data_IF_522903128975
#
_entry.id   IF_522903128975
#
_cell.length_a   1.000
_cell.length_b   1.000
_cell.length_c   1.000
_cell.angle_alpha   90.00
_cell.angle_beta   90.00
_cell.angle_gamma   90.00
#
_symmetry.space_group_name_H-M   'P 1'
#
loop_
_entity.id
_entity.type
_entity.pdbx_description
1 polymer ?
#
# COMPACT_ATOMS: atom_id res chain seq x y z
N UNK A 1 -26.83 -13.14 -57.15
CA UNK A 1 -27.21 -11.81 -55.68
C UNK A 1 -27.67 -10.54 -56.66
N UNK A 2 -28.83 -10.34 -56.52
CA UNK A 2 -29.50 -9.29 -57.30
C UNK A 2 -29.11 -8.02 -56.28
N UNK A 3 -28.65 -6.88 -56.80
CA UNK A 3 -28.51 -5.87 -56.41
C UNK A 3 -30.05 -5.34 -55.94
N UNK A 4 -29.70 -4.13 -55.14
CA UNK A 4 -30.96 -3.17 -54.77
C UNK A 4 -31.93 -2.74 -55.77
N UNK A 5 -33.60 -2.73 -55.63
CA UNK A 5 -34.54 -2.20 -56.76
C UNK A 5 -34.37 -0.96 -56.65
N UNK A 6 -35.32 -0.19 -57.76
CA UNK A 6 -35.46 0.94 -57.75
C UNK A 6 -36.49 1.50 -56.52
N UNK A 7 -37.43 0.56 -55.87
CA UNK A 7 -37.73 1.06 -55.18
C UNK A 7 -36.73 1.02 -53.36
N UNK A 8 -35.88 0.01 -53.64
CA UNK A 8 -34.95 0.11 -52.14
C UNK A 8 -34.25 0.87 -52.35
N UNK A 9 -33.43 1.54 -53.92
CA UNK A 9 -33.07 3.50 -53.65
C UNK A 9 -34.29 4.70 -53.46
N UNK A 10 -35.15 4.47 -53.87
CA UNK A 10 -35.89 5.40 -53.65
C UNK A 10 -36.73 5.16 -51.94
N UNK A 11 -36.82 4.33 -51.24
CA UNK A 11 -36.79 4.32 -50.04
C UNK A 11 -35.69 5.00 -49.63
N UNK A 12 -34.32 4.48 -49.54
CA UNK A 12 -33.14 4.53 -48.66
C UNK A 12 -33.11 5.98 -49.29
N UNK A 13 -33.02 7.08 -50.56
CA UNK A 13 -33.61 8.25 -50.79
C UNK A 13 -34.30 8.96 -49.84
N UNK A 14 -35.42 8.55 -49.67
CA UNK A 14 -36.86 9.37 -48.44
C UNK A 14 -35.93 9.17 -46.95
N UNK A 15 -35.13 8.22 -46.80
CA UNK A 15 -35.07 7.91 -45.29
C UNK A 15 -33.72 8.97 -45.34
N UNK A 16 -32.96 9.14 -46.39
CA UNK A 16 -31.65 10.42 -46.32
C UNK A 16 -31.99 11.71 -45.96
N UNK A 17 -33.26 12.07 -46.66
CA UNK A 17 -34.16 13.07 -47.00
C UNK A 17 -34.26 13.21 -45.94
N UNK A 18 -35.49 12.45 -45.20
CA UNK A 18 -36.13 12.98 -43.59
C UNK A 18 -34.74 12.81 -42.28
N UNK A 19 -33.58 11.50 -42.52
CA UNK A 19 -32.95 12.21 -41.97
C UNK A 19 -31.93 13.90 -41.90
N UNK A 20 -31.75 14.07 -43.37
CA UNK A 20 -31.02 15.55 -43.29
C UNK A 20 -32.34 16.31 -42.99
N UNK A 21 -33.64 16.36 -43.15
CA UNK A 21 -34.36 17.27 -42.77
C UNK A 21 -34.66 16.81 -41.03
N UNK A 22 -34.70 16.12 -40.55
CA UNK A 22 -34.50 16.18 -39.11
C UNK A 22 -33.10 16.87 -38.16
N UNK A 23 -31.83 16.21 -38.78
CA UNK A 23 -30.99 17.16 -39.04
C UNK A 23 -30.89 19.05 -38.99
N UNK A 24 -31.81 18.96 -40.16
CA UNK A 24 -31.48 20.25 -40.08
C UNK A 24 -32.75 21.15 -38.90
N UNK A 25 -33.80 20.27 -38.57
CA UNK A 25 -34.95 20.94 -37.64
C UNK A 25 -34.22 21.00 -36.37
N UNK A 26 -33.54 20.19 -35.88
CA UNK A 26 -32.19 19.84 -34.93
C UNK A 26 -31.31 21.30 -34.83
N UNK A 27 -30.97 21.51 -35.95
CA UNK A 27 -30.43 22.78 -36.18
C UNK A 27 -30.56 24.59 -36.29
N UNK A 28 -32.23 24.25 -36.38
CA UNK A 28 -32.66 25.69 -36.88
C UNK A 28 -32.97 26.45 -35.81
N UNK A 29 -33.22 25.55 -34.30
CA UNK A 29 -33.37 26.54 -33.31
C UNK A 29 -32.33 27.63 -32.66
N UNK A 30 -31.47 27.72 -33.17
CA UNK A 30 -30.26 28.53 -33.20
C UNK A 30 -29.68 28.26 -31.49
N UNK A 31 -28.28 29.16 -31.66
CA UNK A 31 -27.93 28.91 -30.30
C UNK A 31 -28.03 29.55 -29.53
N UNK A 32 -29.44 28.78 -28.10
CA UNK A 32 -29.56 29.37 -27.30
C UNK A 32 -28.37 29.15 -26.16
N UNK A 33 -28.64 30.24 -25.30
CA UNK A 33 -28.03 30.20 -23.97
C UNK A 33 -27.64 29.01 -23.31
N UNK A 34 -29.18 28.31 -23.47
CA UNK A 34 -29.65 27.24 -22.18
C UNK A 34 -28.77 25.75 -23.20
N UNK A 35 -28.68 25.93 -24.43
CA UNK A 35 -27.74 24.85 -24.99
C UNK A 35 -26.26 24.91 -25.28
N UNK A 36 -25.80 26.07 -25.07
CA UNK A 36 -24.55 26.66 -24.65
C UNK A 36 -23.94 26.27 -23.42
N UNK A 37 -24.88 26.63 -22.64
CA UNK A 37 -24.42 25.69 -21.28
C UNK A 37 -24.95 24.41 -20.73
N UNK A 38 -25.72 23.87 -21.33
CA UNK A 38 -25.66 22.44 -21.59
C UNK A 38 -24.43 21.37 -22.26
N UNK A 39 -23.68 22.56 -23.40
CA UNK A 39 -22.71 22.07 -24.33
C UNK A 39 -21.35 22.56 -23.10
N UNK A 40 -21.43 23.93 -23.00
CA UNK A 40 -19.84 23.75 -21.81
C UNK A 40 -20.34 23.11 -20.86
N UNK A 41 -21.84 22.72 -20.18
CA UNK A 41 -21.59 21.78 -19.30
C UNK A 41 -21.14 20.75 -19.05
N UNK A 42 -21.58 20.10 -20.46
CA UNK A 42 -20.99 18.63 -21.13
C UNK A 42 -19.48 18.52 -21.21
N UNK A 43 -18.83 19.61 -22.01
CA UNK A 43 -17.68 19.18 -21.98
C UNK A 43 -16.97 19.70 -20.93
N UNK A 44 -17.11 21.21 -19.76
CA UNK A 44 -16.49 20.98 -18.52
C UNK A 44 -16.62 19.33 -17.86
N UNK A 45 -17.81 19.02 -17.68
CA UNK A 45 -17.98 17.82 -16.81
C UNK A 45 -17.49 16.78 -17.79
N UNK A 46 -16.95 16.50 -19.41
CA UNK A 46 -16.02 15.78 -19.68
C UNK A 46 -14.57 15.72 -19.44
N UNK A 47 -14.30 17.80 -19.33
CA UNK A 47 -13.47 17.58 -19.10
C UNK A 47 -12.38 17.22 -17.60
N UNK A 48 -13.56 17.75 -16.69
CA UNK A 48 -13.17 17.38 -15.22
C UNK A 48 -13.36 16.05 -15.42
N UNK A 49 -14.49 15.09 -15.77
CA UNK A 49 -14.35 14.00 -15.79
C UNK A 49 -13.30 13.07 -16.52
N UNK A 50 -12.82 13.66 -17.39
CA UNK A 50 -11.24 13.40 -17.85
C UNK A 50 -10.04 13.49 -16.75
N UNK A 51 -10.31 14.30 -16.36
CA UNK A 51 -9.08 14.52 -15.08
C UNK A 51 -9.40 13.51 -14.11
N UNK A 52 -10.52 13.12 -13.74
CA UNK A 52 -11.01 12.01 -13.02
C UNK A 52 -10.97 10.32 -13.57
N UNK A 53 -10.86 10.50 -15.11
CA UNK A 53 -10.75 9.04 -15.87
C UNK A 53 -9.81 9.01 -16.62
N UNK A 54 -9.01 9.58 -15.97
CA UNK A 54 -7.93 8.76 -16.46
C UNK A 54 -7.24 7.24 -15.67
N UNK A 55 -7.70 6.47 -16.20
CA UNK A 55 -7.50 5.33 -15.54
C UNK A 55 -8.35 4.66 -14.47
N UNK A 56 -9.54 4.78 -14.64
CA UNK A 56 -10.64 4.05 -13.64
C UNK A 56 -11.01 3.01 -14.61
N UNK A 57 -10.99 1.99 -14.54
CA UNK A 57 -11.46 0.74 -14.48
C UNK A 57 -11.67 -0.31 -13.42
N UNK A 58 -12.17 0.46 -12.34
CA UNK A 58 -12.99 -0.94 -11.17
C UNK A 58 -13.90 -1.13 -12.17
N UNK A 59 -14.11 -2.45 -11.92
CA UNK A 59 -15.59 -3.15 -12.32
C UNK A 59 -15.68 -3.44 -11.17
N UNK A 60 -17.03 -3.07 -10.31
CA UNK A 60 -17.46 -3.34 -9.55
C UNK A 60 -18.68 -4.49 -9.98
N UNK A 61 -18.90 -5.76 -9.51
CA UNK A 61 -19.70 -6.53 -9.23
C UNK A 61 -19.67 -6.35 -7.56
N UNK A 62 -20.97 -6.36 -6.78
CA UNK A 62 -21.22 -6.67 -5.50
C UNK A 62 -20.91 -8.29 -5.10
N UNK A 63 -19.87 -8.81 -4.45
CA UNK A 63 -19.82 -9.60 -4.04
C UNK A 63 -18.66 -10.05 -4.49
N UNK A 64 -17.12 -9.24 -4.58
CA UNK A 64 -16.16 -9.67 -4.68
C UNK A 64 -15.13 -9.27 -4.30
N UNK A 65 -15.19 -8.89 -3.06
CA UNK A 65 -14.39 -8.53 -1.31
C UNK A 65 -14.04 -10.09 -0.82
N UNK A 66 -12.70 -10.51 -0.39
CA UNK A 66 -12.48 -11.31 0.04
C UNK A 66 -12.38 -11.32 0.95
N UNK A 67 -12.66 -9.88 1.77
CA UNK A 67 -12.78 -9.77 3.36
C UNK A 67 -11.49 -9.43 3.89
N UNK A 68 -10.46 -9.54 2.57
CA UNK A 68 -8.69 -9.68 3.01
C UNK A 68 -8.15 -8.65 2.50
N UNK A 69 -7.45 -7.93 3.60
CA UNK A 69 -6.32 -6.85 3.44
C UNK A 69 -4.75 -6.98 3.45
N UNK A 70 -3.96 -6.27 2.62
CA UNK A 70 -2.76 -6.78 2.82
C UNK A 70 -2.29 -5.23 3.13
N UNK A 71 -1.70 -4.84 4.19
CA UNK A 71 -1.02 -3.68 4.47
C UNK A 71 0.28 -3.63 4.65
N UNK A 72 1.14 -2.51 3.65
CA UNK A 72 2.30 -2.30 3.55
C UNK A 72 3.01 -1.26 4.42
N UNK A 73 3.74 -1.75 4.65
CA UNK A 73 4.10 -0.21 6.18
C UNK A 73 6.00 -0.15 5.33
N UNK A 74 5.53 1.04 4.39
CA UNK A 74 7.13 1.62 4.26
C UNK A 74 8.29 2.19 5.31
N UNK A 75 9.08 1.77 5.75
CA UNK A 75 10.18 2.36 6.99
C UNK A 75 11.46 3.26 6.36
N UNK A 76 10.77 4.33 5.03
CA UNK A 76 11.66 5.19 5.05
C UNK A 76 12.69 6.03 5.50
N UNK A 77 14.29 5.00 5.16
CA UNK A 77 15.72 5.60 5.38
C UNK A 77 16.35 4.59 5.90
N UNK A 78 15.94 3.31 5.59
CA UNK A 78 16.76 2.23 6.14
C UNK A 78 16.80 1.72 7.28
N UNK A 79 15.40 1.29 7.67
CA UNK A 79 15.27 0.40 9.02
C UNK A 79 16.50 0.08 9.48
N UNK A 80 16.78 -0.01 10.85
CA UNK A 80 17.67 -0.96 11.61
C UNK A 80 17.39 -2.03 12.07
N UNK A 81 17.05 -3.42 11.50
CA UNK A 81 17.07 -4.23 11.87
C UNK A 81 17.72 -4.82 12.94
N UNK A 82 18.92 -4.98 13.30
CA UNK A 82 19.76 -4.95 13.75
C UNK A 82 19.86 -4.48 14.73
N UNK A 83 18.80 -3.41 15.29
CA UNK A 83 18.67 -2.65 16.78
C UNK A 83 17.54 -2.86 16.71
N UNK A 84 16.14 -3.39 16.13
CA UNK A 84 14.96 -3.71 16.44
C UNK A 84 15.03 -5.34 17.00
N UNK A 85 15.19 -5.90 16.09
CA UNK A 85 15.66 -7.58 16.13
C UNK A 85 16.97 -7.92 16.48
N UNK A 86 17.42 -8.06 17.75
CA UNK A 86 18.87 -8.14 18.09
C UNK A 86 19.44 -9.43 18.33
N UNK A 87 20.82 -9.56 17.31
CA UNK A 87 21.05 -11.18 17.36
C UNK A 87 21.93 -11.18 18.55
N UNK A 88 20.89 -11.31 20.30
CA UNK A 88 21.85 -11.17 21.54
C UNK A 88 22.71 -12.49 21.16
N UNK A 89 23.21 -13.40 20.71
CA UNK A 89 23.34 -14.61 20.85
C UNK A 89 24.77 -14.82 19.67
N UNK A 90 25.05 -12.96 18.90
CA UNK A 90 26.32 -13.15 18.30
C UNK A 90 27.11 -12.58 18.78
N UNK A 91 28.53 -12.82 18.97
CA UNK A 91 29.42 -12.27 19.77
C UNK A 91 29.74 -10.63 19.46
N UNK A 92 29.45 -10.40 17.98
CA UNK A 92 30.31 -9.59 17.13
C UNK A 92 29.63 -8.46 17.59
N UNK A 93 27.92 -8.71 17.66
CA UNK A 93 27.05 -7.45 18.08
C UNK A 93 27.19 -6.36 18.79
N UNK A 94 27.84 -6.58 19.74
CA UNK A 94 28.35 -5.35 20.90
C UNK A 94 29.58 -5.06 20.73
N UNK A 95 30.55 -5.84 19.70
CA UNK A 95 32.02 -5.32 19.74
C UNK A 95 31.07 -4.32 18.40
N UNK A 96 30.51 -4.73 17.59
CA UNK A 96 30.39 -3.59 16.52
C UNK A 96 29.89 -2.41 16.59
N UNK A 97 29.47 -2.37 18.09
CA UNK A 97 28.13 -1.42 18.45
C UNK A 97 27.98 -0.89 19.79
N UNK A 98 29.15 -0.57 20.21
CA UNK A 98 29.47 -0.47 21.20
C UNK A 98 29.24 1.02 22.23
N UNK A 99 28.42 1.59 21.41
CA UNK A 99 27.48 3.00 22.17
C UNK A 99 26.39 2.66 21.94
N UNK A 100 25.50 2.00 20.93
CA UNK A 100 24.56 2.03 20.40
C UNK A 100 23.64 0.37 20.37
N UNK A 101 24.30 -0.23 21.27
CA UNK A 101 24.27 -1.51 21.06
C UNK A 101 23.37 -1.98 21.80
N UNK A 102 22.25 -2.76 21.97
CA UNK A 102 21.04 -2.88 23.29
C UNK A 102 21.94 -4.43 23.84
N UNK A 103 22.25 -4.58 25.03
CA UNK A 103 22.40 -6.03 25.96
C UNK A 103 21.30 -6.71 25.86
N UNK A 104 21.98 -8.16 26.05
CA UNK A 104 21.00 -9.29 25.79
C UNK A 104 19.78 -8.98 26.98
N UNK A 105 20.51 -8.62 28.26
CA UNK A 105 19.61 -8.68 29.33
C UNK A 105 18.55 -7.66 29.29
N UNK A 106 18.28 -6.84 28.50
CA UNK A 106 17.04 -5.52 28.42
C UNK A 106 16.02 -6.38 26.93
N UNK A 107 16.62 -7.41 26.32
CA UNK A 107 15.53 -7.90 25.17
C UNK A 107 14.30 -8.36 25.91
N UNK A 108 13.55 -8.26 25.01
CA UNK A 108 12.57 -9.28 25.05
C UNK A 108 12.84 -10.45 24.30
N UNK A 109 12.72 -11.46 24.87
CA UNK A 109 13.01 -12.92 24.10
C UNK A 109 11.98 -12.98 22.79
N UNK A 110 12.82 -13.59 21.84
CA UNK A 110 12.15 -13.82 20.97
C UNK A 110 12.31 -15.41 20.44
N UNK A 111 13.69 -16.52 20.74
CA UNK A 111 14.41 -17.48 20.48
C UNK A 111 15.91 -17.29 21.00
N UNK A 112 16.15 -18.25 20.75
CA UNK A 112 17.74 -18.32 21.36
C UNK A 112 18.86 -17.43 20.78
N UNK A 113 18.21 -17.01 19.41
CA UNK A 113 19.38 -16.53 18.41
C UNK A 113 18.99 -14.83 18.74
N UNK A 114 17.32 -14.31 19.05
CA UNK A 114 17.23 -13.33 18.73
C UNK A 114 16.24 -12.71 19.87
N UNK A 115 16.56 -11.32 20.42
CA UNK A 115 15.28 -10.88 21.17
C UNK A 115 14.98 -9.48 20.33
N UNK A 116 13.53 -9.29 21.05
CA UNK A 116 13.62 -7.55 20.54
C UNK A 116 13.66 -6.51 21.61
N UNK A 117 13.90 -5.44 20.68
CA UNK A 117 14.07 -3.98 21.31
C UNK A 117 12.79 -3.88 22.49
N UNK A 118 13.22 -3.33 23.94
CA UNK A 118 12.13 -3.24 24.56
C UNK A 118 11.06 -2.30 24.18
N UNK A 119 11.65 -1.43 23.35
CA UNK A 119 10.59 -0.16 22.78
C UNK A 119 9.34 -0.91 22.12
N UNK A 120 9.73 -2.00 21.59
CA UNK A 120 8.71 -2.89 20.61
C UNK A 120 7.87 -4.20 21.49
N UNK A 121 7.67 -3.85 22.92
CA UNK A 121 7.29 -4.33 23.72
C UNK A 121 5.59 -4.78 23.89
N UNK A 122 5.28 -3.49 23.13
CA UNK A 122 3.30 -3.65 22.94
C UNK A 122 3.07 -4.91 21.64
N UNK A 123 4.26 -5.17 21.04
CA UNK A 123 4.46 -6.51 19.99
C UNK A 123 4.52 -7.50 20.52
N UNK A 124 4.75 -7.68 21.83
CA UNK A 124 5.29 -9.14 22.62
C UNK A 124 4.34 -10.19 22.60
N UNK A 125 3.01 -9.64 23.26
CA UNK A 125 1.76 -10.53 23.27
C UNK A 125 0.90 -11.12 21.98
N UNK A 126 1.23 -9.94 20.63
CA UNK A 126 1.07 -10.86 19.02
C UNK A 126 1.84 -11.53 18.84
N UNK A 127 3.06 -11.50 19.31
CA UNK A 127 4.53 -12.53 19.24
C UNK A 127 4.11 -14.09 19.89
N UNK A 128 4.30 -14.04 20.92
CA UNK A 128 3.62 -15.13 21.98
C UNK A 128 1.93 -16.01 21.37
N UNK A 129 1.12 -15.22 20.57
CA UNK A 129 0.03 -15.81 20.22
C UNK A 129 0.17 -16.05 18.81
N UNK A 130 1.59 -16.16 18.17
CA UNK A 130 1.81 -16.74 17.13
C UNK A 130 1.19 -15.36 15.88
N UNK A 131 0.89 -14.18 15.92
CA UNK A 131 -0.04 -12.82 15.11
C UNK A 131 0.75 -12.41 14.44
N UNK A 132 2.09 -12.49 15.05
CA UNK A 132 3.61 -11.69 14.74
C UNK A 132 4.50 -12.77 14.61
N UNK A 133 4.81 -12.92 12.88
CA UNK A 133 6.20 -13.19 12.55
C UNK A 133 7.46 -12.45 12.12
N UNK A 134 8.32 -12.48 11.87
CA UNK A 134 9.69 -11.55 11.55
C UNK A 134 10.48 -12.56 10.89
N UNK A 135 11.15 -11.92 9.57
CA UNK A 135 12.22 -12.24 9.09
C UNK A 135 13.46 -11.17 9.16
N UNK A 136 14.14 -12.32 9.07
CA UNK A 136 15.82 -11.48 9.44
C UNK A 136 16.61 -11.45 8.03
N UNK A 137 17.88 -10.64 8.31
CA UNK A 137 18.90 -11.09 7.25
C UNK A 137 17.51 -10.70 6.10
N UNK A 138 17.00 -9.85 5.36
CA UNK A 138 16.47 -9.36 4.03
C UNK A 138 16.53 -8.77 3.63
N UNK A 139 16.74 -8.94 2.29
CA UNK A 139 17.59 -7.80 1.54
C UNK A 139 17.09 -8.02 -0.47
N UNK A 140 17.43 -7.29 -1.21
CA UNK A 140 17.21 -7.70 -2.59
C UNK A 140 18.64 -8.09 -3.12
N UNK A 141 19.13 -9.00 -2.37
CA UNK A 141 20.24 -9.64 -3.09
C UNK A 141 21.50 -8.55 -3.34
N UNK A 142 22.69 -8.81 -4.53
CA UNK A 142 23.48 -8.14 -4.35
C UNK A 142 23.02 -6.70 -5.58
N UNK A 143 22.27 -6.44 -5.80
CA UNK A 143 21.27 -5.49 -6.79
C UNK A 143 21.49 -4.50 -6.24
N UNK A 144 20.64 -4.17 -4.96
CA UNK A 144 20.01 -2.84 -4.13
C UNK A 144 21.39 -1.74 -4.06
N UNK A 145 21.23 -0.61 -4.63
CA UNK A 145 22.51 0.45 -3.92
C UNK A 145 21.57 0.78 -2.71
N UNK A 146 23.04 1.73 -2.07
CA UNK A 146 23.41 2.97 -0.63
C UNK A 146 22.52 3.83 -1.18
N UNK A 147 21.87 4.08 -2.35
CA UNK A 147 21.09 5.54 -2.45
C UNK A 147 19.84 5.46 -2.11
N UNK A 148 19.21 6.25 -1.09
CA UNK A 148 17.57 5.80 -0.95
C UNK A 148 16.61 6.06 -2.57
N UNK A 149 16.53 6.99 -3.37
CA UNK A 149 16.22 7.24 -4.27
C UNK A 149 16.00 5.92 -5.06
N UNK A 150 16.72 4.88 -5.61
CA UNK A 150 17.56 3.90 -6.52
C UNK A 150 16.53 2.85 -5.45
N UNK A 151 17.07 2.70 -4.70
CA UNK A 151 16.67 1.61 -3.52
C UNK A 151 15.02 1.38 -3.13
N UNK A 152 14.53 2.31 -2.96
CA UNK A 152 13.56 2.59 -2.82
C UNK A 152 12.21 2.49 -4.32
N UNK A 153 12.80 3.08 -5.19
CA UNK A 153 12.34 2.47 -6.49
C UNK A 153 12.40 1.33 -7.07
N UNK A 154 13.43 0.33 -6.55
CA UNK A 154 14.01 -0.73 -7.21
C UNK A 154 13.13 -1.80 -6.36
N UNK A 155 12.81 -1.44 -4.76
CA UNK A 155 12.22 -2.40 -3.61
C UNK A 155 10.83 -2.29 -3.93
N UNK A 156 10.42 -0.94 -3.76
CA UNK A 156 8.87 -0.74 -4.50
C UNK A 156 8.39 -1.18 -6.00
N UNK A 157 9.15 -1.18 -6.92
CA UNK A 157 9.17 -1.34 -8.19
C UNK A 157 9.05 -3.51 -7.75
N UNK A 158 9.65 -4.08 -6.74
CA UNK A 158 9.97 -5.27 -6.75
C UNK A 158 11.15 -5.81 -8.34
N UNK A 159 11.62 -5.18 -8.29
CA UNK A 159 12.54 -5.28 -10.03
C UNK A 159 13.94 -4.95 -10.06
N UNK A 160 14.54 -5.36 -10.27
CA UNK A 160 15.89 -4.64 -10.24
C UNK A 160 16.51 -3.87 -11.52
N UNK A 161 15.58 -4.09 -12.81
CA UNK A 161 15.61 -2.94 -14.02
C UNK A 161 15.02 -1.99 -13.96
N UNK A 162 15.48 -0.90 -14.09
CA UNK A 162 15.20 0.84 -14.03
C UNK A 162 14.05 1.02 -15.17
N UNK A 163 14.05 -0.27 -16.23
CA UNK A 163 13.16 0.00 -17.22
C UNK A 163 11.50 -0.37 -16.57
N UNK A 164 11.54 -1.34 -15.98
CA UNK A 164 9.76 -1.72 -15.08
C UNK A 164 9.19 -0.27 -15.07
N UNK A 165 8.68 0.44 -15.39
CA UNK A 165 7.45 1.48 -14.86
C UNK A 165 6.11 1.06 -13.90
N UNK A 166 5.87 -0.20 -14.00
CA UNK A 166 4.83 -0.41 -12.88
C UNK A 166 5.53 -0.84 -11.58
N UNK A 167 4.29 -0.73 -10.37
CA UNK A 167 5.13 -1.00 -9.29
C UNK A 167 4.82 -2.57 -8.66
N UNK A 168 5.48 -3.69 -7.99
CA UNK A 168 4.94 -4.91 -7.63
C UNK A 168 3.71 -5.05 -6.97
N UNK A 169 3.06 -3.85 -6.30
CA UNK A 169 1.92 -4.44 -4.86
C UNK A 169 0.54 -3.86 -6.72
N UNK A 170 1.05 -3.11 -7.28
CA UNK A 170 0.31 -2.63 -8.57
C UNK A 170 -0.51 -4.27 -9.22
N UNK A 171 0.53 -4.65 -9.94
CA UNK A 171 0.94 -6.03 -10.73
C UNK A 171 0.17 -7.51 -9.88
N UNK A 172 0.71 -6.91 -8.29
CA UNK A 172 -0.32 -7.98 -7.74
C UNK A 172 -1.40 -8.18 -7.94
N UNK A 173 -2.34 -6.39 -7.57
CA UNK A 173 -3.77 -5.95 -7.37
C UNK A 173 -4.49 -6.42 -8.72
N UNK A 174 -3.33 -6.23 -10.21
CA UNK A 174 -4.10 -6.75 -11.57
C UNK A 174 -4.23 -8.07 -11.62
N UNK A 175 -3.59 -8.65 -10.94
CA UNK A 175 -3.92 -10.36 -10.43
C UNK A 175 -5.13 -10.67 -9.87
N UNK A 176 -5.16 -10.02 -9.05
CA UNK A 176 -6.42 -9.95 -8.04
C UNK A 176 -7.55 -9.78 -8.38
N UNK A 177 -7.60 -9.40 -10.15
CA UNK A 177 -8.20 -9.64 -10.71
C UNK A 177 -9.34 -7.73 -9.90
N UNK A 178 -10.50 -7.20 -10.79
CA UNK A 178 -11.25 -5.92 -10.56
C UNK A 178 -11.75 -5.94 -8.75
N UNK A 179 -11.46 -4.77 -8.36
CA UNK A 179 -12.27 -4.45 -6.96
C UNK A 179 -13.31 -3.01 -6.80
N UNK A 180 -13.55 -2.56 -5.67
CA UNK A 180 -13.99 -1.17 -5.60
C UNK A 180 -13.06 0.06 -6.03
N UNK A 181 -13.31 1.34 -5.78
CA UNK A 181 -12.64 2.44 -5.64
C UNK A 181 -11.52 2.44 -4.19
N UNK A 182 -11.91 1.60 -3.28
CA UNK A 182 -11.36 1.62 -2.34
C UNK A 182 -9.98 0.58 -2.23
N UNK A 183 -10.23 -0.19 -3.64
CA UNK A 183 -9.15 -1.22 -3.66
C UNK A 183 -7.93 -1.55 -3.05
N UNK A 184 -7.46 -0.06 -3.78
CA UNK A 184 -5.86 0.32 -3.00
C UNK A 184 -6.30 1.52 -2.75
N UNK A 185 -5.50 1.86 -1.66
CA UNK A 185 -5.34 3.31 -1.13
C UNK A 185 -3.90 3.42 -0.26
N UNK A 186 -3.34 4.67 -0.49
CA UNK A 186 -1.94 4.91 -0.31
C UNK A 186 -1.67 6.32 0.92
N UNK A 187 -1.64 5.83 2.07
CA UNK A 187 -1.67 6.91 3.46
C UNK A 187 -0.02 7.32 3.40
N UNK A 188 0.06 8.58 3.45
CA UNK A 188 1.73 8.95 3.33
C UNK A 188 1.83 10.42 2.73
N UNK A 189 3.32 10.38 2.65
CA UNK A 189 4.12 11.81 2.41
C UNK A 189 4.53 11.63 0.73
N UNK A 190 4.59 10.81 0.26
CA UNK A 190 4.85 10.79 -1.14
C UNK A 190 3.79 9.06 -1.96
N UNK A 191 3.24 9.41 -3.14
CA UNK A 191 2.74 8.68 -3.77
C UNK A 191 4.12 7.45 -3.91
N UNK A 192 3.62 6.36 -3.33
CA UNK A 192 4.51 5.00 -3.79
C UNK A 192 4.47 4.55 -4.75
N UNK A 193 5.84 3.91 -5.29
CA UNK A 193 5.96 3.59 -6.18
C UNK A 193 5.61 1.57 -6.51
N UNK A 194 4.79 1.43 -5.41
CA UNK A 194 4.80 -0.16 -5.29
C UNK A 194 3.28 -0.02 -6.51
N UNK A 195 2.32 1.08 -5.99
CA UNK A 195 1.26 1.19 -6.82
C UNK A 195 1.34 1.86 -8.05
N UNK A 196 2.56 2.39 -8.34
CA UNK A 196 2.44 2.93 -9.61
C UNK A 196 2.07 2.14 -10.79
N UNK A 197 1.25 2.59 -11.42
CA UNK A 197 0.37 1.83 -12.84
C UNK A 197 -0.72 2.06 -13.78
N UNK A 198 -1.60 1.05 -13.31
CA UNK A 198 -3.20 1.74 -13.87
C UNK A 198 -4.14 1.16 -12.93
N UNK A 199 -3.94 1.10 -12.03
CA UNK A 199 -4.49 0.83 -10.66
C UNK A 199 -4.52 2.34 -10.19
N UNK A 200 -6.04 3.45 -10.22
CA UNK A 200 -5.19 4.49 -9.27
C UNK A 200 -6.06 4.36 -7.67
N UNK A 201 -4.88 3.88 -7.08
CA UNK A 201 -5.02 4.22 -5.52
C UNK A 201 -5.14 5.44 -5.42
N UNK A 202 -6.29 5.32 -4.11
CA UNK A 202 -6.74 6.46 -3.04
C UNK A 202 -5.53 6.79 -2.85
N UNK A 203 -5.15 8.27 -2.70
CA UNK A 203 -4.17 8.62 -1.84
C UNK A 203 -5.01 9.63 -1.04
N UNK A 204 -4.54 9.21 0.33
CA UNK A 204 -5.14 9.81 1.01
C UNK A 204 -4.41 10.67 2.76
N UNK A 205 -4.06 11.52 3.03
CA UNK A 205 -3.43 12.20 3.91
C UNK A 205 -4.45 12.30 5.06
N UNK A 206 -5.43 11.26 5.75
CA UNK A 206 -6.19 10.88 6.96
C UNK A 206 -7.50 10.96 5.29
N UNK A 207 -8.27 10.21 6.80
CA UNK A 207 -9.21 9.56 5.58
C UNK A 207 -10.34 11.29 5.15
N UNK A 208 -10.06 12.37 6.23
CA UNK A 208 -11.10 13.16 5.89
C UNK A 208 -10.14 14.08 5.18
N UNK A 209 -9.48 14.53 4.79
CA UNK A 209 -8.72 15.00 3.68
C UNK A 209 -8.92 15.11 2.18
N UNK A 210 -9.72 14.02 2.32
CA UNK A 210 -10.28 13.54 0.46
C UNK A 210 -11.36 13.85 1.14
N UNK A 211 -11.90 14.30 2.35
CA UNK A 211 -13.72 14.54 2.33
C UNK A 211 -13.97 16.12 2.48
N UNK A 212 -13.06 17.12 2.08
CA UNK A 212 -12.92 18.60 2.82
C UNK A 212 -13.01 19.05 0.66
N UNK A 213 -14.51 18.48 0.28
CA UNK A 213 -14.78 19.30 -1.23
C UNK A 213 -16.04 19.42 -0.62
N UNK A 214 -16.58 20.96 -0.43
CA UNK A 214 -18.21 21.27 -0.21
C UNK A 214 -18.66 21.26 -2.18
N UNK A 215 -17.30 21.53 -2.95
CA UNK A 215 -18.32 21.26 -4.50
C UNK A 215 -18.85 19.76 -4.90
N UNK A 216 -18.55 18.97 -3.95
CA UNK A 216 -19.34 17.66 -4.61
C UNK A 216 -20.30 17.57 -4.49
N UNK A 217 -21.41 17.85 -3.47
CA UNK A 217 -23.02 18.04 -3.52
C UNK A 217 -23.53 18.58 -4.97
N UNK A 218 -23.10 19.38 -5.19
CA UNK A 218 -23.58 20.18 -6.51
C UNK A 218 -23.26 19.41 -7.32
N UNK A 219 -21.79 19.09 -7.20
CA UNK A 219 -21.19 18.46 -8.83
C UNK A 219 -21.98 16.96 -8.86
N UNK A 220 -22.19 16.31 -7.41
CA UNK A 220 -23.30 14.94 -7.64
C UNK A 220 -24.55 15.09 -8.34
N UNK A 221 -25.24 16.09 -7.95
CA UNK A 221 -26.34 16.75 -8.41
C UNK A 221 -26.34 17.60 -9.80
N UNK A 222 -25.19 18.32 -10.47
CA UNK A 222 -24.93 18.05 -11.39
C UNK A 222 -24.69 17.11 -12.57
N UNK A 223 -23.96 16.28 -11.94
CA UNK A 223 -23.51 14.34 -12.56
C UNK A 223 -24.63 13.67 -12.82
N UNK A 224 -25.42 13.65 -11.55
CA UNK A 224 -27.12 13.04 -11.70
C UNK A 224 -28.09 13.23 -12.54
N UNK A 225 -28.23 14.86 -13.04
CA UNK A 225 -28.93 15.12 -13.82
C UNK A 225 -28.12 15.18 -15.01
N UNK A 226 -27.12 15.52 -15.07
CA UNK A 226 -26.53 15.26 -16.77
C UNK A 226 -26.38 14.27 -17.07
N UNK A 227 -26.28 13.06 -16.72
CA UNK A 227 -26.20 11.46 -16.85
C UNK A 227 -27.37 10.33 -16.40
N UNK A 228 -28.29 11.37 -16.12
CA UNK A 228 -29.32 10.06 -15.90
C UNK A 228 -30.13 10.34 -17.01
N UNK A 229 -30.40 8.75 -17.30
CA UNK A 229 -31.10 8.54 -19.32
C UNK A 229 -30.22 8.79 -19.91
N UNK A 230 -28.88 8.69 -20.22
CA UNK A 230 -28.07 8.96 -20.65
C UNK A 230 -27.15 7.61 -21.00
N UNK A 231 -27.52 6.83 -22.46
CA UNK A 231 -26.71 5.50 -22.56
C UNK A 231 -25.05 5.65 -23.46
N UNK A 232 -24.41 6.40 -22.58
CA UNK A 232 -23.14 6.79 -23.14
C UNK A 232 -21.74 6.06 -22.89
N UNK A 233 -20.88 5.65 -22.63
CA UNK A 233 -19.42 4.89 -22.70
C UNK A 233 -19.45 5.54 -21.74
N UNK A 234 -19.36 6.55 -20.82
CA UNK A 234 -18.87 7.36 -19.86
C UNK A 234 -19.97 6.71 -18.45
N UNK A 235 -21.25 6.89 -18.52
CA UNK A 235 -22.04 6.63 -17.62
C UNK A 235 -21.72 5.77 -16.59
N UNK A 236 -21.32 4.07 -16.86
CA UNK A 236 -20.59 3.26 -15.56
C UNK A 236 -19.34 4.04 -14.97
N UNK A 237 -18.62 5.03 -15.44
CA UNK A 237 -17.59 5.67 -14.74
C UNK A 237 -18.05 7.01 -13.93
N UNK A 238 -18.95 7.66 -14.22
CA UNK A 238 -19.95 8.33 -13.73
C UNK A 238 -20.83 7.33 -12.39
N UNK A 239 -21.43 7.17 -12.52
CA UNK A 239 -21.87 5.36 -11.39
C UNK A 239 -20.89 5.42 -10.36
N UNK A 240 -19.75 4.85 -10.73
CA UNK A 240 -18.08 4.41 -10.18
C UNK A 240 -18.20 6.45 -9.09
N UNK A 241 -17.54 7.37 -9.76
CA UNK A 241 -17.85 8.04 -9.03
C UNK A 241 -18.97 8.66 -8.21
N UNK A 242 -20.08 8.83 -8.42
CA UNK A 242 -20.97 8.73 -7.44
C UNK A 242 -21.58 7.68 -6.19
N UNK A 243 -20.91 6.55 -6.48
CA UNK A 243 -20.49 5.84 -5.66
C UNK A 243 -20.00 5.71 -4.87
N UNK A 244 -18.58 6.14 -5.47
CA UNK A 244 -17.20 7.06 -4.21
C UNK A 244 -18.21 7.64 -3.37
N UNK A 245 -18.72 8.84 -4.16
CA UNK A 245 -18.83 9.95 -3.05
C UNK A 245 -20.18 9.60 -1.97
N UNK A 246 -20.84 8.62 -2.40
CA UNK A 246 -21.88 8.35 -1.39
C UNK A 246 -21.33 7.75 -0.28
N UNK A 247 -20.27 6.59 -0.79
CA UNK A 247 -19.72 5.68 0.59
C UNK A 247 -18.62 6.81 1.30
N UNK A 248 -17.84 7.64 0.56
CA UNK A 248 -17.29 8.33 1.38
C UNK A 248 -18.02 9.51 2.43
N UNK A 249 -19.66 9.73 1.45
CA UNK A 249 -20.32 10.63 2.66
C UNK A 249 -20.80 9.65 3.88
N UNK A 250 -20.96 8.38 3.72
CA UNK A 250 -21.26 7.73 4.21
C UNK A 250 -20.54 7.26 5.88
N UNK A 251 -19.23 7.38 5.16
CA UNK A 251 -17.89 7.36 6.35
C UNK A 251 -18.03 8.38 7.28
N UNK A 252 -17.59 9.97 6.62
CA UNK A 252 -17.97 11.18 7.13
C UNK A 252 -19.06 10.79 8.07
N UNK A 253 -20.17 10.57 7.88
CA UNK A 253 -21.32 10.75 8.68
C UNK A 253 -21.14 9.86 10.03
N UNK A 254 -20.28 8.92 10.17
CA UNK A 254 -20.43 8.23 11.44
C UNK A 254 -18.43 8.55 11.94
N UNK A 255 -18.67 9.24 12.85
CA UNK A 255 -17.42 9.34 13.68
C UNK A 255 -16.70 8.10 13.96
N UNK A 256 -15.52 7.53 13.51
CA UNK A 256 -14.41 6.60 14.21
C UNK A 256 -14.77 6.51 15.80
N UNK A 257 -14.82 5.42 15.92
CA UNK A 257 -14.44 5.14 17.35
C UNK A 257 -13.72 3.81 17.29
N UNK A 258 -12.17 3.71 17.74
CA UNK A 258 -11.57 2.23 18.12
C UNK A 258 -11.99 1.79 18.93
N UNK A 259 -12.13 0.38 18.87
CA UNK A 259 -12.36 -0.68 19.98
C UNK A 259 -11.87 0.12 21.40
N UNK A 260 -12.95 -0.97 22.37
CA UNK A 260 -12.59 -0.32 23.85
C UNK A 260 -11.06 -0.59 24.61
N UNK A 261 -10.62 0.84 25.02
CA UNK A 261 -9.26 0.53 25.73
C UNK A 261 -8.11 1.08 24.02
N UNK A 262 -8.44 0.65 23.08
CA UNK A 262 -7.58 0.92 22.20
C UNK A 262 -7.66 2.42 22.04
N UNK A 263 -5.97 2.81 21.89
CA UNK A 263 -5.40 4.55 21.89
C UNK A 263 -4.68 4.74 20.83
N UNK A 264 -5.06 4.72 19.56
CA UNK A 264 -3.49 5.24 18.86
C UNK A 264 -2.68 6.27 19.12
N UNK A 265 -1.49 5.79 18.80
CA UNK A 265 -0.26 7.10 19.54
C UNK A 265 -0.60 8.06 18.54
N UNK A 266 0.06 9.48 19.03
CA UNK A 266 -0.21 10.91 18.25
C UNK A 266 0.88 10.36 16.84
N UNK A 267 0.49 11.26 16.38
CA UNK A 267 1.65 11.24 14.64
C UNK A 267 0.99 10.69 13.61
N UNK A 268 1.30 11.13 12.41
CA UNK A 268 1.55 10.49 11.63
C UNK A 268 0.65 9.02 10.95
N UNK A 269 1.83 7.88 11.83
CA UNK A 269 1.80 6.40 11.64
C UNK A 269 0.11 5.88 12.08
N UNK A 270 0.31 6.68 13.95
CA UNK A 270 -0.89 6.51 14.72
C UNK A 270 -2.36 6.64 13.72
N UNK A 271 -2.39 8.08 13.22
CA UNK A 271 -3.75 8.71 12.28
C UNK A 271 -4.25 7.13 11.11
N UNK A 272 -3.04 7.22 10.05
CA UNK A 272 -3.10 6.72 8.93
C UNK A 272 -3.60 5.03 9.63
N UNK A 273 -3.25 4.31 10.58
CA UNK A 273 -3.37 3.35 10.82
C UNK A 273 -5.00 3.27 11.77
N UNK A 274 -5.11 4.23 12.16
CA UNK A 274 -6.80 4.32 12.85
C UNK A 274 -8.05 4.53 11.39
N UNK A 275 -7.14 5.08 10.63
CA UNK A 275 -7.82 5.65 9.37
C UNK A 275 -8.10 4.21 8.46
N UNK A 276 -6.82 3.39 8.66
CA UNK A 276 -7.14 2.05 7.53
C UNK A 276 -8.13 1.02 8.42
N UNK A 277 -8.11 0.85 9.85
CA UNK A 277 -8.66 0.28 10.62
C UNK A 277 -9.97 0.66 10.31
N UNK A 278 -10.49 1.90 9.93
CA UNK A 278 -12.12 2.38 10.06
C UNK A 278 -12.43 2.08 8.66
N UNK A 279 -11.51 1.75 7.05
CA UNK A 279 -11.70 1.48 6.33
C UNK A 279 -12.41 0.21 6.38
N UNK A 280 -11.42 -0.81 6.96
CA UNK A 280 -11.27 -2.58 6.96
C UNK A 280 -12.64 -2.29 7.73
N UNK A 281 -12.86 -2.00 8.78
CA UNK A 281 -14.09 -2.17 9.77
C UNK A 281 -15.49 -1.95 8.68
N UNK A 282 -15.46 -0.46 7.95
CA UNK A 282 -16.29 -0.50 7.18
C UNK A 282 -16.45 -1.05 6.39
N UNK A 283 -15.93 -2.33 5.23
CA UNK A 283 -15.85 -3.04 4.72
C UNK A 283 -16.28 -2.33 2.87
N UNK A 284 -15.38 -1.36 3.08
CA UNK A 284 -15.40 -0.74 1.78
C UNK A 284 -14.53 -1.45 0.40
N UNK A 285 -14.16 -2.58 0.80
CA UNK A 285 -13.44 -3.39 -0.54
C UNK A 285 -12.04 -3.06 -0.11
N UNK A 286 -11.08 -2.75 0.24
CA UNK A 286 -9.98 -2.63 0.58
C UNK A 286 -9.36 -4.14 0.46
N UNK A 287 -8.48 -3.75 -0.64
CA UNK A 287 -7.29 -5.25 -0.77
C UNK A 287 -5.91 -4.86 -0.68
N UNK A 288 -5.53 -4.03 -0.75
CA UNK A 288 -4.18 -3.42 -0.46
C UNK A 288 -4.29 -1.82 0.45
N UNK A 289 -3.60 -1.56 0.74
CA UNK A 289 -2.78 -0.18 1.54
C UNK A 289 -1.63 -0.31 2.03
N UNK A 290 -1.07 1.06 1.45
CA UNK A 290 0.60 1.42 1.71
C UNK A 290 0.83 2.72 2.89
N UNK A 291 1.65 2.54 3.82
CA UNK A 291 2.15 3.35 4.81
C UNK A 291 2.99 3.94 4.69
N UNK A 292 3.57 5.05 4.45
CA UNK A 292 5.24 5.56 4.53
C UNK A 292 5.59 6.37 6.00
N UNK A 293 6.19 5.67 6.17
CA UNK A 293 6.95 6.17 7.68
C UNK A 293 8.38 6.38 7.44
N UNK A 294 8.89 7.94 7.42
CA UNK A 294 9.98 8.26 7.60
C UNK A 294 10.85 8.64 8.97
N UNK A 295 12.11 8.40 9.45
CA UNK A 295 12.49 9.04 10.05
C UNK A 295 13.87 8.06 10.41
N UNK A 296 14.20 6.86 9.84
CA UNK A 296 14.88 5.47 10.04
C UNK A 296 16.26 5.77 8.96
N UNK A 297 16.57 7.13 8.68
CA UNK A 297 17.58 6.85 8.30
C UNK A 297 18.82 8.16 9.70
N UNK A 298 18.72 7.32 10.43
CA UNK A 298 19.54 7.39 11.81
C UNK A 298 21.65 7.52 11.88
N UNK A 299 22.30 8.37 11.14
CA UNK A 299 22.85 9.05 10.76
C UNK A 299 24.10 9.35 12.36
N UNK A 300 23.07 9.78 13.12
CA UNK A 300 23.50 10.18 14.21
C UNK A 300 22.29 10.05 15.59
N UNK A 301 22.60 10.19 17.28
CA UNK A 301 21.85 10.09 17.98
C UNK A 301 20.65 9.00 17.82
N UNK A 302 20.99 8.01 17.59
CA UNK A 302 20.45 6.45 17.34
C UNK A 302 19.91 6.22 18.95
N UNK A 303 20.63 6.80 19.59
CA UNK A 303 20.63 6.66 21.43
C UNK A 303 20.85 4.94 21.76
N UNK A 304 20.67 4.71 23.10
CA UNK A 304 20.88 3.21 23.47
C UNK A 304 19.19 3.05 23.80
N UNK A 305 19.36 1.92 24.62
CA UNK A 305 18.12 1.30 24.85
C UNK A 305 17.00 1.80 25.44
N UNK A 306 17.17 2.78 26.09
CA UNK A 306 16.18 3.94 26.82
C UNK A 306 16.12 5.03 26.24
N UNK A 307 16.80 5.59 25.26
CA UNK A 307 16.61 6.99 24.69
C UNK A 307 17.04 6.98 23.38
N UNK A 308 16.91 8.06 22.78
CA UNK A 308 17.50 8.32 21.34
C UNK A 308 16.22 8.30 20.36
N UNK A 309 16.56 8.52 19.07
CA UNK A 309 15.70 8.53 18.38
C UNK A 309 15.37 7.13 17.86
N UNK A 310 16.53 5.66 17.72
CA UNK A 310 15.61 4.47 17.59
C UNK A 310 14.62 4.16 18.62
N UNK A 311 14.47 4.32 20.20
CA UNK A 311 14.08 4.14 20.90
C UNK A 311 12.56 4.77 20.73
N UNK A 312 12.75 5.93 20.15
CA UNK A 312 11.49 6.63 19.99
C UNK A 312 10.46 6.25 18.83
N UNK A 313 10.94 6.00 17.81
CA UNK A 313 10.38 5.62 16.60
C UNK A 313 10.03 4.26 17.04
N UNK A 314 10.70 3.27 17.46
CA UNK A 314 10.82 1.95 17.65
C UNK A 314 9.34 1.95 18.44
N UNK A 315 9.39 2.67 19.54
CA UNK A 315 8.09 2.86 20.72
C UNK A 315 7.01 3.69 19.74
N UNK A 316 7.14 4.23 18.93
CA UNK A 316 6.10 4.91 17.76
C UNK A 316 5.21 3.56 17.04
N UNK A 317 6.21 3.09 16.06
CA UNK A 317 6.25 1.48 15.12
C UNK A 317 5.23 0.13 16.25
N UNK A 318 5.98 -0.20 17.32
CA UNK A 318 4.99 -1.12 18.22
C UNK A 318 4.13 -0.33 18.68
N UNK A 319 3.87 0.61 19.26
CA UNK A 319 2.07 1.18 19.69
C UNK A 319 1.04 1.63 18.63
N UNK A 320 1.71 1.46 17.73
CA UNK A 320 0.70 2.19 16.09
C UNK A 320 -0.07 0.48 15.67
N UNK A 321 0.92 -0.35 15.58
CA UNK A 321 0.78 -1.86 15.16
C UNK A 321 0.11 -1.98 16.48
N UNK A 322 -0.07 -2.45 17.39
CA UNK A 322 0.09 -2.97 18.36
C UNK A 322 -1.92 -2.60 18.63
N UNK A 323 -2.07 -1.04 18.51
CA UNK A 323 -3.10 -0.75 18.73
C UNK A 323 -4.10 -0.91 17.66
N UNK A 324 -3.53 -1.05 16.00
CA UNK A 324 -3.98 -1.67 15.23
C UNK A 324 -4.93 -2.87 15.22
N UNK A 325 -3.78 -3.56 15.54
CA UNK A 325 -4.40 -5.23 15.70
C UNK A 325 -5.15 -5.87 16.59
N UNK A 326 -5.24 -4.79 17.68
CA UNK A 326 -6.72 -4.87 18.86
C UNK A 326 -7.39 -3.91 18.10
N UNK A 327 -7.43 -2.97 17.49
CA UNK A 327 -8.91 -2.41 17.13
C UNK A 327 -9.35 -3.32 16.12
N UNK A 328 -8.40 -4.23 15.15
CA UNK A 328 -9.46 -4.83 14.19
C UNK A 328 -10.09 -5.60 14.61
N UNK A 329 -9.73 -6.36 15.99
CA UNK A 329 -10.61 -7.44 16.79
C UNK A 329 -10.10 -8.81 15.64
N UNK A 330 -11.60 -9.48 15.53
CA UNK A 330 -11.62 -10.26 14.44
C UNK A 330 -11.15 -9.93 12.91
N UNK A 331 -11.65 -9.33 12.40
CA UNK A 331 -10.82 -8.85 11.44
C UNK A 331 -9.29 -8.97 11.50
N UNK A 332 -8.48 -8.62 11.68
CA UNK A 332 -7.17 -9.42 12.24
C UNK A 332 -6.63 -10.13 11.33
N UNK A 333 -7.69 -11.48 11.51
CA UNK A 333 -7.66 -12.81 10.78
C UNK A 333 -7.72 -12.96 9.44
N UNK A 334 -8.28 -11.56 8.74
CA UNK A 334 -8.18 -11.61 7.38
C UNK A 334 -7.44 -10.29 6.81
N UNK A 335 -6.83 -9.69 8.07
CA UNK A 335 -5.50 -8.83 7.42
C UNK A 335 -4.33 -9.20 7.84
N UNK A 336 -3.32 -9.17 6.74
CA UNK A 336 -1.87 -9.17 6.94
C UNK A 336 -0.81 -7.69 6.75
N UNK A 337 -0.58 -7.13 8.11
CA UNK A 337 0.60 -5.97 7.87
C UNK A 337 2.17 -6.48 7.35
N UNK A 338 2.83 -5.67 6.87
CA UNK A 338 3.63 -6.08 6.17
C UNK A 338 4.84 -5.08 6.11
N UNK A 339 6.03 -5.27 7.13
CA UNK A 339 6.86 -3.63 6.92
C UNK A 339 8.25 -3.87 5.98
N UNK A 340 8.50 -3.05 5.19
CA UNK A 340 9.69 -2.91 4.54
C UNK A 340 10.42 -2.02 4.83
N UNK A 341 11.37 -1.95 4.10
CA UNK A 341 12.58 -0.89 4.43
C UNK A 341 13.50 -0.97 2.80
N UNK A 342 14.49 -0.12 2.20
CA UNK A 342 15.23 0.40 1.38
C UNK A 342 16.74 -0.94 1.37
N UNK A 343 16.90 -0.53 2.50
CA UNK A 343 17.85 -1.43 2.80
C UNK A 343 18.32 -1.32 4.12
N UNK A 344 19.12 -2.46 4.73
CA UNK A 344 19.41 -1.93 6.21
C UNK A 344 20.57 -1.19 6.60
N UNK A 345 21.12 -1.07 8.04
CA UNK A 345 21.96 0.08 8.11
C UNK A 345 22.93 -0.80 8.51
N UNK A 346 24.48 -0.36 8.71
CA UNK A 346 25.91 -0.46 8.70
C UNK A 346 25.83 -1.56 10.27
N UNK A 347 26.24 -2.74 10.07
CA UNK A 347 26.54 -3.51 10.99
C UNK A 347 27.45 -2.55 12.18
N UNK A 348 28.36 -2.10 11.76
CA UNK A 348 29.55 -1.30 12.79
C UNK A 348 28.64 -0.21 12.93
N UNK A 349 28.58 0.39 13.84
CA UNK A 349 27.98 2.11 14.52
C UNK A 349 29.41 2.78 13.81
N UNK A 350 28.80 4.24 13.53
CA UNK A 350 29.79 4.91 12.79
C UNK A 350 30.27 6.19 14.10
N UNK A 351 30.67 7.14 13.74
CA UNK A 351 31.54 8.01 14.79
C UNK A 351 30.68 9.20 15.11
N UNK A 352 29.56 9.21 14.74
CA UNK A 352 28.36 10.00 15.54
C UNK A 352 27.35 9.62 16.29
N UNK A 353 27.47 8.03 16.92
CA UNK A 353 26.56 7.72 17.81
C UNK A 353 25.31 7.23 16.76
N UNK A 354 25.20 6.77 15.56
CA UNK A 354 24.39 6.40 14.75
C UNK A 354 24.82 5.19 13.65
N UNK A 355 24.53 4.91 12.22
CA UNK A 355 24.96 3.80 11.59
C UNK A 355 24.82 4.70 10.47
N UNK A 356 25.56 3.90 9.14
CA UNK A 356 25.32 4.30 8.00
C UNK A 356 24.72 3.35 7.20
N UNK A 357 24.59 3.58 5.82
CA UNK A 357 23.57 2.80 4.86
C UNK A 357 24.36 1.41 4.83
N UNK A 358 23.07 0.10 4.95
CA UNK A 358 24.08 -0.63 5.14
C UNK A 358 23.33 -1.74 4.15
N UNK A 359 22.90 -3.05 4.47
CA UNK A 359 22.27 -4.09 3.80
C UNK A 359 21.30 -4.82 4.11
N UNK A 360 21.35 -6.02 4.84
CA UNK A 360 20.04 -6.92 4.88
C UNK A 360 20.04 -6.16 6.29
N UNK A 361 18.40 -6.36 6.75
CA UNK A 361 17.25 -5.87 7.28
C UNK A 361 16.48 -6.66 7.89
N UNK A 362 15.41 -6.47 8.84
CA UNK A 362 14.37 -7.32 9.40
C UNK A 362 13.12 -6.58 8.49
N UNK A 363 11.84 -7.67 8.40
CA UNK A 363 10.68 -7.57 8.00
C UNK A 363 9.27 -8.19 9.26
N UNK A 364 9.29 -7.06 9.70
CA UNK A 364 7.72 -7.61 10.59
C UNK A 364 6.47 -7.70 9.75
N UNK A 365 5.81 -9.06 10.35
CA UNK A 365 4.22 -9.71 9.45
C UNK A 365 3.49 -10.10 11.11
N UNK A 366 2.35 -9.13 10.62
CA UNK A 366 1.29 -9.30 11.61
C UNK A 366 0.14 -9.27 11.08
N UNK A 367 -0.70 -10.37 11.70
CA UNK A 367 -2.06 -10.93 11.52
C UNK A 367 -2.37 -12.00 10.64
N UNK A 368 -3.14 -12.22 10.09
CA UNK A 368 -4.18 -13.04 9.13
C UNK A 368 -2.97 -13.45 8.44
N UNK A 369 -3.30 -15.19 8.75
CA UNK A 369 -2.24 -16.04 8.14
C UNK A 369 -0.72 -16.24 8.49
N UNK A 370 -0.46 -15.22 9.13
CA UNK A 370 0.80 -15.22 9.64
C UNK A 370 1.44 -16.54 10.30
N UNK A 371 2.51 -17.04 9.74
CA UNK A 371 3.22 -17.94 10.75
C UNK A 371 3.91 -17.60 11.80
N UNK A 372 3.33 -17.28 12.70
CA UNK A 372 3.59 -16.39 13.73
C UNK A 372 5.00 -17.08 15.37
N UNK A 373 5.50 -16.38 15.85
CA UNK A 373 5.53 -17.13 17.05
C UNK A 373 7.36 -17.44 16.70
N UNK A 374 8.11 -17.08 15.78
CA UNK A 374 9.01 -17.25 15.14
C UNK A 374 9.83 -16.10 14.23
N UNK A 375 11.13 -16.24 14.01
CA UNK A 375 11.82 -15.46 13.49
C UNK A 375 12.60 -16.46 12.55
N UNK A 376 11.65 -16.01 11.22
CA UNK A 376 12.30 -17.12 9.76
C UNK A 376 13.17 -16.34 8.98
N UNK A 377 13.80 -17.44 7.79
CA UNK A 377 14.71 -17.33 7.33
C UNK A 377 15.76 -17.75 7.89
N UNK A 378 17.11 -17.85 7.20
CA UNK A 378 18.60 -18.11 7.14
C UNK A 378 19.23 -16.80 8.13
N UNK A 379 19.83 -17.17 8.84
CA UNK A 379 20.54 -16.03 9.93
C UNK A 379 22.52 -16.11 9.22
N UNK A 380 23.46 -15.48 8.76
CA UNK A 380 24.53 -15.68 8.11
C UNK A 380 25.38 -15.21 9.45
N UNK A 381 24.76 -14.64 10.64
CA UNK A 381 25.68 -14.13 11.72
C UNK A 381 26.48 -12.77 11.04
N UNK A 382 26.93 -12.01 12.67
CA UNK A 382 27.98 -11.09 12.26
C UNK A 382 29.03 -11.05 12.55
N UNK A 383 29.85 -12.22 11.78
CA UNK A 383 31.33 -12.48 12.21
C UNK A 383 32.17 -11.77 10.34
N UNK A 384 33.28 -10.92 10.20
CA UNK A 384 33.79 -10.21 9.59
C UNK A 384 33.49 -10.70 8.48
N UNK A 385 33.55 -12.13 7.93
CA UNK A 385 33.44 -13.22 6.84
C UNK A 385 32.19 -13.55 6.42
N UNK A 386 31.34 -13.24 7.20
CA UNK A 386 30.05 -13.91 7.02
C UNK A 386 29.05 -12.19 6.13
N UNK A 387 29.68 -11.10 6.39
CA UNK A 387 29.42 -9.61 5.99
C UNK A 387 29.82 -9.31 4.62
N UNK A 388 28.95 -8.64 3.76
CA UNK A 388 28.62 -8.47 2.33
C UNK A 388 29.46 -6.76 2.47
N UNK A 389 30.52 -6.20 2.44
CA UNK A 389 31.16 -4.89 2.33
C UNK A 389 31.10 -4.19 3.64
N UNK A 390 31.25 -5.25 4.56
CA UNK A 390 30.59 -4.08 6.48
C UNK A 390 29.40 -4.90 7.05
N UNK A 391 28.51 -5.26 5.54
CA UNK A 391 27.20 -5.28 5.74
C UNK A 391 26.56 -6.64 6.45
N UNK A 392 25.12 -6.52 7.05
CA UNK A 392 24.76 -7.96 7.45
C UNK A 392 24.10 -8.34 5.79
N UNK A 393 24.45 -9.83 5.63
CA UNK A 393 24.23 -10.07 4.21
C UNK A 393 22.55 -10.23 4.15
N UNK A 394 22.19 -9.73 2.96
CA UNK A 394 20.86 -10.27 2.92
C UNK A 394 20.58 -11.79 2.11
N UNK A 395 20.20 -12.53 3.24
CA UNK A 395 20.23 -13.79 2.77
C UNK A 395 18.79 -14.56 2.20
N UNK A 396 17.93 -13.56 2.99
CA UNK A 396 16.72 -13.56 2.64
C UNK A 396 15.75 -12.76 1.86
N UNK A 397 15.22 -13.28 0.57
CA UNK A 397 14.79 -11.98 -0.58
C UNK A 397 13.24 -11.74 -0.26
N UNK A 398 13.29 -10.33 -0.36
CA UNK A 398 12.24 -9.69 0.46
C UNK A 398 11.19 -9.62 -0.81
N UNK A 399 11.38 -9.64 -1.60
CA UNK A 399 10.49 -10.59 -2.51
C UNK A 399 9.70 -11.48 -2.40
N UNK A 400 10.51 -12.77 -1.84
CA UNK A 400 9.82 -14.26 -1.32
C UNK A 400 8.82 -13.95 -0.02
N UNK A 401 9.16 -12.71 0.79
CA UNK A 401 8.35 -12.57 1.88
C UNK A 401 7.14 -12.15 1.56
N UNK A 402 7.16 -10.71 0.51
CA UNK A 402 6.03 -10.27 -0.08
C UNK A 402 5.10 -11.20 -1.10
N UNK A 403 6.03 -12.02 -1.82
CA UNK A 403 5.02 -12.85 -2.83
C UNK A 403 4.10 -13.77 -1.54
N UNK A 404 4.20 -14.75 -0.74
CA UNK A 404 4.04 -15.25 0.19
C UNK A 404 2.48 -14.77 0.44
N UNK A 405 2.74 -13.31 1.50
CA UNK A 405 1.96 -12.40 1.69
C UNK A 405 0.92 -12.12 0.67
N UNK A 406 0.91 -11.95 -0.64
CA UNK A 406 0.48 -11.44 -1.89
C UNK A 406 -0.17 -12.67 -1.99
N UNK A 407 0.35 -13.86 -2.16
CA UNK A 407 -0.56 -14.81 -2.55
C UNK A 407 -1.43 -15.46 -1.53
N UNK A 408 -1.85 -15.30 -0.12
CA UNK A 408 -2.16 -15.30 0.75
C UNK A 408 -3.39 -14.38 0.73
N UNK A 409 -3.04 -12.70 1.27
CA UNK A 409 -4.09 -12.05 0.89
C UNK A 409 -4.57 -11.60 -0.23
N UNK A 410 -4.15 -11.93 -1.55
CA UNK A 410 -4.50 -11.29 -2.54
C UNK A 410 -4.67 -12.47 -3.79
N UNK A 411 -4.83 -13.30 -3.33
CA UNK A 411 -4.79 -14.56 -4.00
C UNK A 411 -4.20 -14.62 -5.88
N UNK A 412 -2.98 -14.28 -5.68
CA UNK A 412 -2.17 -14.17 -6.83
C UNK A 412 -1.45 -15.20 -7.13
N UNK A 413 -2.17 -15.89 -8.67
CA UNK A 413 -1.68 -17.13 -8.87
C UNK A 413 -0.05 -17.41 -9.75
N UNK A 414 0.32 -16.19 -9.87
CA UNK A 414 1.85 -15.69 -11.06
C UNK A 414 2.39 -15.18 -9.72
N UNK A 415 4.09 -15.37 -9.17
CA UNK A 415 4.80 -14.68 -8.70
C UNK A 415 5.43 -14.10 -9.61
N UNK A 416 5.97 -15.09 -10.54
CA UNK A 416 6.52 -14.45 -11.73
C UNK A 416 6.18 -13.26 -12.34
N UNK A 417 5.07 -13.11 -12.85
CA UNK A 417 4.22 -11.86 -12.92
C UNK A 417 4.39 -10.79 -12.00
N UNK A 418 4.20 -10.83 -10.97
CA UNK A 418 4.61 -10.28 -10.20
C UNK A 418 6.18 -9.40 -10.03
N UNK A 419 7.23 -10.22 -9.82
CA UNK A 419 8.63 -9.90 -9.70
C UNK A 419 9.28 -10.91 -10.96
N UNK A 420 8.89 -9.73 -12.20
CA UNK A 420 9.83 -10.55 -12.98
C UNK A 420 11.09 -10.99 -13.25
N UNK A 421 11.40 -12.04 -13.24
CA UNK A 421 12.97 -12.63 -13.57
C UNK A 421 13.25 -12.74 -12.49
N UNK A 422 12.42 -12.41 -11.12
CA UNK A 422 12.92 -13.27 -10.02
C UNK A 422 12.74 -15.21 -9.36
N UNK A 423 13.52 -15.92 -8.87
CA UNK A 423 12.85 -17.02 -9.08
C UNK A 423 12.31 -17.17 -7.28
N UNK A 424 11.30 -17.52 -7.28
CA UNK A 424 10.30 -17.35 -5.84
C UNK A 424 11.02 -18.66 -5.11
N UNK A 425 10.95 -18.86 -3.47
CA UNK A 425 11.37 -19.32 -2.90
C UNK A 425 10.81 -19.75 -1.66
N UNK A 426 9.81 -20.22 -1.04
CA UNK A 426 9.06 -20.44 0.27
C UNK A 426 10.29 -19.89 1.19
N UNK A 427 9.60 -18.95 2.25
CA UNK A 427 10.17 -19.11 3.70
C UNK A 427 9.27 -19.59 4.82
N UNK A 428 8.02 -19.81 4.35
CA UNK A 428 7.35 -19.96 4.95
C UNK A 428 6.65 -19.24 6.01
N UNK A 429 6.12 -17.80 5.94
CA UNK A 429 5.68 -16.66 6.72
C UNK A 429 4.68 -16.81 6.44
N UNK A 430 3.51 -17.56 6.12
CA UNK A 430 2.06 -17.63 6.27
C UNK A 430 1.82 -19.00 5.72
N UNK A 431 0.57 -19.84 6.99
CA UNK A 431 -0.21 -20.88 7.06
C UNK A 431 -1.09 -20.92 5.85
#
# INVERSE_FOLDING_TARGET
>A
MTGPTEHDLVTAADQVAAAAAHRSELWRGGFTRRRFLAGAGMVAAAALGSQLVTTRRSYAAPGTATGRALVVIFLRGGFDGLAAVVPAGDPDYLIARPSIGVPAEALLPLDRRFGLHPALGALAPFFAAGQLGIVHAVGGGSGITRSHFQAQDQIERGVDSPSTRTGWLERALDLSGPGTTFRAVSEGISSPASLAGSTTAVSLQGVDSVLLNRSSERMTTALRGLFSGLDLPVAEQVGLTLSLLAQTQSLRATPYTPAEGVRYPAGNLGAAMSDLARLIKADVGLRAATVDVGGWDLHSNAGQVDNGDMTAHLAGLGSALAAFATDLGDRLADTTVVTMSEFGRRVAENGSGGTDHGGGNAMFLLGGGVAGGVVHGSWPGLAPAALVDGDLAGVNDYRDVVAEVARAQLGIGSVDTVFPGHRYTALGVVR
#
